data_IF_605099260331
#
_entry.id   IF_605099260331
#
_cell.length_a   1.000
_cell.length_b   1.000
_cell.length_c   1.000
_cell.angle_alpha   90.00
_cell.angle_beta   90.00
_cell.angle_gamma   90.00
#
_symmetry.space_group_name_H-M   'P 1'
#
loop_
_entity.id
_entity.type
_entity.pdbx_description
1 polymer ?
#
# COMPACT_ATOMS: atom_id res chain seq x y z
N UNK A 1 2.19 7.99 3.60
CA UNK A 1 1.93 7.34 5.10
C UNK A 1 0.44 7.36 5.21
N UNK A 2 -0.01 6.05 5.57
CA UNK A 2 -1.48 5.93 5.83
C UNK A 2 -2.71 7.16 7.21
N UNK A 3 -4.00 6.26 6.99
CA UNK A 3 -4.22 7.05 8.04
C UNK A 3 -4.86 8.92 8.15
N UNK A 4 -4.91 9.10 9.49
CA UNK A 4 -5.58 10.76 9.36
C UNK A 4 -3.86 11.69 8.66
N UNK A 5 -2.83 11.40 8.88
CA UNK A 5 -2.03 11.92 8.50
C UNK A 5 -2.42 11.77 6.58
N UNK A 6 -2.34 11.14 6.05
CA UNK A 6 -2.96 11.36 4.42
C UNK A 6 -3.54 11.95 4.24
N UNK A 7 -4.88 12.42 5.47
CA UNK A 7 -5.91 14.03 4.86
C UNK A 7 -5.54 15.03 5.28
N UNK A 8 -4.35 14.89 6.38
CA UNK A 8 -4.01 16.42 7.13
C UNK A 8 -3.10 16.92 6.17
N UNK A 9 -2.15 15.93 5.80
CA UNK A 9 -0.95 16.19 4.96
C UNK A 9 -0.93 14.98 3.41
N UNK A 10 -2.08 15.90 2.50
CA UNK A 10 -2.64 14.99 1.59
C UNK A 10 -1.59 15.10 0.32
N UNK A 11 -0.87 16.13 -0.01
CA UNK A 11 0.20 16.19 -0.73
C UNK A 11 1.58 15.76 -0.56
N UNK A 12 1.97 15.93 0.57
CA UNK A 12 3.19 15.10 0.73
C UNK A 12 2.70 13.76 1.42
N UNK A 13 1.94 13.08 2.01
CA UNK A 13 1.29 11.63 1.68
C UNK A 13 1.05 11.05 0.39
N UNK A 14 0.75 11.77 -0.53
CA UNK A 14 0.93 11.31 -1.86
C UNK A 14 1.82 11.30 -2.77
N UNK A 15 2.82 11.98 -2.35
CA UNK A 15 4.61 11.54 -2.88
C UNK A 15 5.58 10.83 -2.43
N UNK A 16 5.05 10.25 -1.30
CA UNK A 16 5.38 9.16 -0.06
C UNK A 16 4.81 8.22 -1.00
N UNK A 17 3.86 7.86 -1.04
CA UNK A 17 2.94 6.79 -1.51
C UNK A 17 3.77 6.19 -2.72
N UNK A 18 3.11 7.50 -3.81
CA UNK A 18 3.89 7.32 -5.34
C UNK A 18 5.78 6.98 -5.30
N UNK A 19 6.08 6.96 -4.37
CA UNK A 19 7.78 6.73 -4.22
C UNK A 19 8.04 5.53 -3.93
N UNK A 20 7.03 5.14 -3.01
CA UNK A 20 6.81 3.93 -2.15
C UNK A 20 6.29 2.53 -3.19
N UNK A 21 5.36 3.24 -3.87
CA UNK A 21 4.93 1.94 -4.86
C UNK A 21 6.11 2.29 -6.16
N UNK A 22 6.69 3.23 -6.60
CA UNK A 22 7.41 3.06 -7.65
C UNK A 22 8.33 1.89 -7.40
N UNK A 23 9.37 2.24 -5.59
CA UNK A 23 10.15 0.98 -5.34
C UNK A 23 9.85 -0.19 -5.39
N UNK A 24 8.73 -0.24 -5.02
CA UNK A 24 7.79 -1.58 -4.93
C UNK A 24 7.40 -2.37 -6.05
N UNK A 25 7.54 -1.63 -7.28
CA UNK A 25 7.04 -2.48 -8.73
C UNK A 25 8.27 -2.74 -9.43
N UNK A 26 9.63 -1.92 -8.84
CA UNK A 26 11.08 -2.35 -9.69
C UNK A 26 11.41 -3.65 -9.45
N UNK A 27 10.69 -4.32 -7.97
CA UNK A 27 10.60 -5.99 -7.96
C UNK A 27 9.37 -6.75 -8.23
N UNK A 28 8.70 -6.22 -8.82
CA UNK A 28 7.31 -6.94 -9.49
C UNK A 28 6.57 -8.24 -8.77
N UNK A 29 6.58 -7.67 -7.34
CA UNK A 29 5.64 -8.52 -6.22
C UNK A 29 4.24 -8.92 -6.63
N UNK A 30 4.23 -10.19 -6.46
CA UNK A 30 2.80 -10.69 -6.53
C UNK A 30 1.65 -10.45 -5.10
N UNK A 31 2.43 -10.50 -4.28
CA UNK A 31 1.96 -9.69 -3.26
C UNK A 31 2.33 -8.52 -2.18
N UNK A 32 2.22 -7.81 -1.65
CA UNK A 32 2.32 -7.23 -0.49
C UNK A 32 1.41 -7.23 0.87
N UNK A 33 2.29 -7.53 2.06
CA UNK A 33 1.78 -7.91 3.37
C UNK A 33 2.38 -6.88 4.54
N UNK A 34 1.29 -6.12 4.71
CA UNK A 34 2.19 -5.73 5.88
C UNK A 34 1.24 -5.69 7.69
N UNK A 35 1.21 -4.91 8.67
CA UNK A 35 0.06 -4.98 9.59
C UNK A 35 -0.22 -4.17 9.94
N UNK A 36 -0.20 -2.69 8.89
CA UNK A 36 -0.83 -1.66 9.31
C UNK A 36 -2.00 -1.03 8.06
N UNK A 37 -3.24 -1.56 8.29
CA UNK A 37 -4.38 -1.22 7.62
C UNK A 37 -4.40 0.04 6.72
N UNK A 38 -4.29 0.72 7.64
CA UNK A 38 -4.37 2.19 7.08
C UNK A 38 -3.01 2.55 6.14
N UNK A 39 -1.77 1.60 6.08
CA UNK A 39 -0.87 2.18 5.47
C UNK A 39 -1.20 1.04 4.15
N UNK A 40 -1.75 -0.37 4.15
CA UNK A 40 -2.36 -0.70 3.24
C UNK A 40 -3.51 -0.43 2.20
N UNK A 41 -4.45 0.52 2.77
CA UNK A 41 -5.52 0.56 1.85
C UNK A 41 -5.14 2.18 1.32
N UNK A 42 -3.74 2.74 1.69
CA UNK A 42 -2.92 4.24 0.99
C UNK A 42 -2.12 2.93 -0.16
N UNK A 43 -1.61 2.40 0.17
CA UNK A 43 -0.67 1.68 -0.69
C UNK A 43 -1.22 1.10 -2.05
N UNK A 44 -2.41 0.29 -1.34
CA UNK A 44 -3.40 -0.37 -2.46
C UNK A 44 -4.34 0.43 -3.10
N UNK A 45 -5.03 1.69 -2.53
CA UNK A 45 -5.59 2.58 -3.13
C UNK A 45 -4.41 3.32 -4.38
N UNK A 46 -3.56 3.82 -3.99
CA UNK A 46 -2.18 4.12 -5.36
C UNK A 46 -2.18 2.92 -6.36
N UNK A 47 -1.51 1.85 -6.06
CA UNK A 47 -1.09 0.68 -6.50
C UNK A 47 -2.82 0.41 -7.88
N UNK A 48 -3.83 0.14 -7.11
CA UNK A 48 -4.93 0.57 -8.00
C UNK A 48 -5.32 1.52 -9.27
N UNK A 49 -5.13 2.65 -8.95
CA UNK A 49 -4.86 3.87 -9.62
C UNK A 49 -4.20 4.03 -10.65
N UNK A 50 -2.87 3.21 -10.63
CA UNK A 50 -1.76 3.08 -11.28
C UNK A 50 -2.01 1.83 -12.19
N UNK A 51 -3.47 0.93 -11.84
CA UNK A 51 -3.49 0.35 -12.65
C UNK A 51 -2.40 -1.08 -12.52
N UNK A 52 -1.75 -1.43 -11.69
CA UNK A 52 -0.58 -2.89 -10.85
C UNK A 52 -1.73 -3.72 -10.08
N UNK A 53 -1.12 -4.54 -10.65
CA UNK A 53 -2.04 -6.13 -10.14
C UNK A 53 -1.00 -6.76 -9.12
N UNK A 54 -1.05 -5.75 -7.85
CA UNK A 54 -0.43 -6.61 -6.37
C UNK A 54 -1.52 -6.75 -5.79
N UNK A 55 -1.47 -7.92 -5.16
CA UNK A 55 -2.40 -8.31 -3.96
C UNK A 55 -1.79 -7.94 -2.84
N UNK A 56 -2.73 -7.02 -2.28
CA UNK A 56 -2.18 -6.51 -0.59
C UNK A 56 -2.99 -7.31 0.39
N UNK A 57 -2.39 -7.58 1.26
CA UNK A 57 -2.94 -8.46 2.63
C UNK A 57 -2.34 -8.25 4.01
N UNK A 58 -3.48 -8.14 4.83
CA UNK A 58 -2.50 -7.69 6.13
C UNK A 58 -2.49 -8.78 6.26
N UNK A 59 -1.08 -9.26 7.51
CA UNK A 59 -0.47 -10.33 7.88
C UNK A 59 -1.65 -11.35 8.35
N UNK A 60 -2.39 -10.91 9.21
CA UNK A 60 -3.67 -11.59 10.31
C UNK A 60 -4.33 -12.49 9.06
N UNK A 61 -4.62 -12.23 7.91
CA UNK A 61 -5.04 -12.63 6.93
C UNK A 61 -4.16 -14.10 6.47
N UNK A 62 -2.96 -13.71 6.36
CA UNK A 62 -2.04 -14.69 5.68
C UNK A 62 -1.83 -15.90 7.05
N UNK A 63 -1.78 -15.20 7.86
CA UNK A 63 -1.45 -15.94 9.29
C UNK A 63 -2.53 -16.86 9.59
N UNK A 64 -3.88 -16.64 9.29
CA UNK A 64 -5.52 -17.36 9.37
C UNK A 64 -5.89 -18.06 8.08
N UNK A 65 -4.54 -18.00 7.06
CA UNK A 65 -5.30 -19.02 5.57
C UNK A 65 -5.04 -20.41 5.56
N UNK A 66 -4.98 -20.73 6.89
CA UNK A 66 -4.84 -22.36 7.56
C UNK A 66 -5.99 -22.94 6.88
#
# INVERSE_FOLDING_TARGET
FGGTFSVKMAEISGEMVKEKVAHLMEVRPEYLIGADVSCLLNISGRLQREGQKVKVMHIAEVLMSR
#
